data_IF_180346212998
#
_entry.id   IF_180346212998
#
_cell.length_a   1.000
_cell.length_b   1.000
_cell.length_c   1.000
_cell.angle_alpha   90.00
_cell.angle_beta   90.00
_cell.angle_gamma   90.00
#
_symmetry.space_group_name_H-M   'P 1'
#
loop_
_entity.id
_entity.type
_entity.pdbx_description
1 polymer ?
#
# COMPACT_ATOMS: atom_id res chain seq x y z
N UNK A 1 -2.90 23.41 6.52
CA UNK A 1 -2.09 22.79 5.92
C UNK A 1 -2.22 21.38 6.43
N UNK A 2 -2.90 20.42 5.76
CA UNK A 2 -3.39 18.98 5.57
C UNK A 2 -2.89 18.57 4.23
N UNK A 3 -2.63 17.05 4.33
CA UNK A 3 -2.17 16.24 3.51
C UNK A 3 -2.61 14.71 2.86
N UNK A 4 -2.93 13.98 1.89
CA UNK A 4 -2.66 12.80 1.94
C UNK A 4 -1.76 12.12 0.88
N UNK A 5 -0.73 11.44 0.88
CA UNK A 5 -0.68 10.57 -0.62
C UNK A 5 -0.51 9.22 -0.45
N UNK A 6 -1.06 8.61 -1.05
CA UNK A 6 -1.02 7.21 -1.60
C UNK A 6 -0.47 6.56 -2.95
N UNK A 7 0.07 5.24 -3.01
CA UNK A 7 0.33 4.63 -3.70
C UNK A 7 -0.74 3.92 -4.51
N UNK A 8 -0.42 4.10 -6.11
CA UNK A 8 -1.53 3.58 -7.21
C UNK A 8 -2.83 4.64 -7.25
N UNK A 9 -2.96 5.03 -8.52
CA UNK A 9 -4.24 5.43 -8.74
C UNK A 9 -5.51 4.77 -7.93
N UNK A 10 -5.61 3.34 -7.53
CA UNK A 10 -6.79 2.86 -6.99
C UNK A 10 -7.34 3.75 -5.53
N UNK A 11 -6.17 4.43 -4.96
CA UNK A 11 -6.27 5.12 -3.95
C UNK A 11 -7.35 6.75 -4.04
N UNK A 12 -7.36 7.10 -5.11
CA UNK A 12 -8.36 8.25 -5.90
C UNK A 12 -9.21 8.68 -5.33
N UNK A 13 -10.02 7.51 -5.20
CA UNK A 13 -11.84 7.71 -4.51
C UNK A 13 -11.60 7.88 -3.34
N UNK A 14 -11.09 7.10 -2.36
CA UNK A 14 -10.72 7.13 -0.97
C UNK A 14 -9.75 8.44 -0.84
N UNK A 15 -8.93 9.04 -1.51
CA UNK A 15 -7.97 10.24 -0.69
C UNK A 15 -9.34 11.30 -1.56
N UNK A 16 -9.79 11.39 -2.21
CA UNK A 16 -10.92 12.45 -2.26
C UNK A 16 -11.64 12.46 -1.58
N UNK A 17 -12.08 11.74 -0.79
CA UNK A 17 -13.46 11.49 1.15
C UNK A 17 -12.49 12.11 1.99
N UNK A 18 -11.00 11.35 1.88
CA UNK A 18 -10.47 11.98 3.06
C UNK A 18 -9.60 13.35 3.23
N UNK A 19 -9.74 13.94 1.69
CA UNK A 19 -9.09 15.35 1.49
C UNK A 19 -10.16 16.27 1.88
N UNK A 20 -11.63 15.34 1.82
CA UNK A 20 -13.19 16.74 2.20
C UNK A 20 -12.78 16.56 4.03
N UNK A 21 -12.90 15.12 4.39
CA UNK A 21 -12.54 15.27 5.79
C UNK A 21 -11.90 16.27 6.53
N UNK A 22 -10.40 15.90 5.58
CA UNK A 22 -9.10 17.02 6.03
C UNK A 22 -9.82 18.31 5.96
N UNK A 23 -10.02 18.67 5.01
CA UNK A 23 -10.57 20.17 4.87
C UNK A 23 -11.81 20.52 5.81
N UNK A 24 -12.14 19.93 6.36
CA UNK A 24 -12.94 20.12 7.62
C UNK A 24 -12.93 19.60 9.13
N UNK A 25 -11.12 19.79 9.48
CA UNK A 25 -10.54 18.85 10.40
C UNK A 25 -10.69 18.14 11.16
N UNK A 26 -11.10 16.79 9.93
CA UNK A 26 -11.15 15.56 10.58
C UNK A 26 -9.71 15.62 11.18
N UNK A 27 -9.40 14.36 11.57
CA UNK A 27 -8.07 13.80 12.77
C UNK A 27 -7.53 12.89 11.05
N UNK A 28 -6.04 12.57 11.04
CA UNK A 28 -5.31 12.47 10.07
C UNK A 28 -5.80 10.61 10.26
N UNK A 29 -5.62 9.82 11.57
CA UNK A 29 -6.40 8.34 11.31
C UNK A 29 -7.78 8.20 11.20
N UNK A 30 -8.52 8.67 11.34
CA UNK A 30 -9.88 8.93 10.78
C UNK A 30 -9.99 8.86 9.34
N UNK A 31 -9.09 10.13 8.47
CA UNK A 31 -9.09 10.33 7.19
C UNK A 31 -8.02 9.14 6.79
N UNK A 32 -7.27 9.27 6.98
CA UNK A 32 -6.52 7.72 6.39
C UNK A 32 -7.10 5.99 6.63
N UNK A 33 -7.99 6.24 7.32
CA UNK A 33 -8.63 4.61 7.69
C UNK A 33 -9.94 4.41 6.38
N UNK A 34 -10.18 5.81 6.35
CA UNK A 34 -11.72 5.78 5.43
C UNK A 34 -11.28 5.30 3.87
N UNK A 35 -9.71 5.92 3.65
CA UNK A 35 -9.64 5.88 2.09
C UNK A 35 -9.13 4.84 1.50
N UNK A 36 -8.40 4.24 3.06
CA UNK A 36 -8.03 2.65 2.85
C UNK A 36 -9.28 1.72 2.69
N UNK A 37 -10.45 1.71 3.68
CA UNK A 37 -11.38 1.05 3.48
C UNK A 37 -12.01 0.73 2.08
N UNK A 38 -12.20 2.33 1.77
CA UNK A 38 -12.66 2.25 0.42
C UNK A 38 -12.15 1.60 -0.98
N UNK A 39 -10.88 1.16 -0.93
CA UNK A 39 -9.65 0.55 -1.38
C UNK A 39 -9.81 -1.07 -1.22
N UNK A 40 -10.15 -0.98 -0.13
CA UNK A 40 -10.65 -2.57 0.77
C UNK A 40 -11.41 -3.35 0.36
N UNK A 41 -12.73 -2.51 0.31
CA UNK A 41 -14.17 -2.75 -0.09
C UNK A 41 -14.65 -2.66 -1.52
N UNK A 42 -13.68 -2.02 -2.78
CA UNK A 42 -13.97 -2.35 -4.10
C UNK A 42 -13.40 -3.82 -4.30
N UNK A 43 -14.51 -4.28 -4.99
CA UNK A 43 -14.65 -5.81 -5.55
C UNK A 43 -13.33 -5.76 -6.94
N UNK A 44 -13.12 -5.39 -7.31
CA UNK A 44 -12.46 -4.75 -8.93
C UNK A 44 -11.25 -4.54 -8.72
N UNK A 45 -10.65 -4.11 -7.41
CA UNK A 45 -9.00 -4.18 -7.66
C UNK A 45 -8.74 -5.67 -6.44
N UNK A 46 -7.71 -5.74 -7.32
CA UNK A 46 -7.31 -7.45 -6.88
C UNK A 46 -5.89 -7.89 -6.04
N UNK A 47 -5.36 -6.72 -5.61
CA UNK A 47 -4.32 -6.59 -4.66
C UNK A 47 -5.09 -6.71 -3.05
N UNK A 48 -5.92 -6.28 -2.56
CA UNK A 48 -6.18 -5.31 -1.74
C UNK A 48 -7.33 -6.04 -1.40
N UNK A 49 -8.06 -6.12 0.23
CA UNK A 49 -8.88 -6.19 0.05
C UNK A 49 -10.39 -7.15 -0.25
N UNK A 50 -11.48 -6.90 -0.43
CA UNK A 50 -12.84 -7.71 -1.19
C UNK A 50 -11.95 -8.18 -2.68
N UNK A 51 -12.36 -9.36 -3.07
CA UNK A 51 -11.80 -9.42 -4.94
C UNK A 51 -10.23 -9.66 -4.61
N UNK A 52 -9.51 -9.30 -3.62
CA UNK A 52 -7.74 -10.01 -3.55
C UNK A 52 -7.59 -10.65 -3.74
N UNK A 53 -6.24 -11.34 -4.67
CA UNK A 53 -6.30 -12.73 -5.33
C UNK A 53 -6.19 -13.68 -4.28
N UNK A 54 -6.29 -14.49 -4.58
CA UNK A 54 -5.63 -16.13 -3.06
C UNK A 54 -4.51 -16.58 -3.58
N UNK A 55 -4.10 -17.38 -2.18
CA UNK A 55 -2.87 -17.74 -2.13
C UNK A 55 -3.26 -19.45 -2.71
N UNK A 56 -1.82 -20.03 -2.53
CA UNK A 56 -1.91 -21.52 -3.34
C UNK A 56 -2.67 -22.46 -3.27
N UNK A 57 -3.87 -22.52 -2.39
CA UNK A 57 -4.97 -22.93 -1.35
C UNK A 57 -6.06 -22.43 -2.12
N UNK A 58 -6.19 -21.31 -2.95
CA UNK A 58 -7.65 -20.71 -3.01
C UNK A 58 -8.22 -19.61 -2.07
N UNK A 59 -6.85 -19.61 -0.78
CA UNK A 59 -7.73 -18.86 0.42
C UNK A 59 -7.18 -16.92 0.29
N UNK A 60 -8.52 -16.37 0.52
CA UNK A 60 -7.46 -14.86 0.37
C UNK A 60 -6.98 -14.77 1.76
N UNK A 61 -5.87 -14.65 2.10
CA UNK A 61 -4.89 -13.80 2.95
C UNK A 61 -4.43 -12.52 2.84
N UNK A 62 -4.89 -11.30 4.12
CA UNK A 62 -4.76 -10.15 4.19
C UNK A 62 -3.31 -10.15 4.93
N UNK A 63 -3.07 -8.29 4.39
CA UNK A 63 -1.84 -8.03 5.74
C UNK A 63 -2.02 -6.59 5.61
N UNK A 64 -2.15 -5.79 6.58
CA UNK A 64 -2.53 -4.27 6.83
C UNK A 64 -1.56 -4.18 8.22
N UNK A 65 -1.43 -2.75 8.20
CA UNK A 65 -0.82 -1.98 9.27
C UNK A 65 -0.98 -0.30 9.47
N UNK A 66 -0.97 0.15 10.19
CA UNK A 66 -1.97 1.51 11.31
C UNK A 66 -0.64 1.80 11.99
N UNK A 67 0.14 3.28 11.70
CA UNK A 67 0.95 3.53 12.68
C UNK A 67 0.78 5.44 13.01
N UNK A 68 0.38 5.76 14.11
CA UNK A 68 0.15 6.91 15.15
C UNK A 68 1.36 7.75 14.97
N UNK A 69 1.63 8.46 14.23
CA UNK A 69 3.28 9.58 13.91
C UNK A 69 3.51 10.30 15.67
N UNK A 70 2.28 10.96 16.37
CA UNK A 70 2.30 11.31 17.74
C UNK A 70 2.54 10.53 18.57
N UNK A 71 2.37 9.19 18.62
CA UNK A 71 2.74 8.35 19.96
C UNK A 71 3.80 7.39 19.58
N UNK A 72 4.03 6.85 17.62
CA UNK A 72 4.57 5.80 16.99
C UNK A 72 4.13 4.57 17.74
N UNK A 73 2.55 4.61 18.53
CA UNK A 73 1.60 3.58 18.12
C UNK A 73 2.15 2.52 16.93
N UNK A 74 1.70 1.50 16.71
CA UNK A 74 1.51 0.54 15.56
C UNK A 74 0.86 -0.54 15.73
N UNK A 75 0.15 -0.80 14.98
CA UNK A 75 -0.82 -2.18 15.07
C UNK A 75 -0.76 -2.40 13.76
N UNK A 76 -0.44 -3.74 13.62
CA UNK A 76 -0.32 -4.95 12.26
C UNK A 76 -1.00 -6.02 12.12
N UNK A 77 -1.67 -6.25 11.02
CA UNK A 77 -2.09 -7.80 10.90
C UNK A 77 -1.81 -8.41 9.74
N UNK A 78 -1.19 -10.01 9.66
CA UNK A 78 -0.94 -10.84 8.70
C UNK A 78 -1.56 -11.96 8.44
N UNK A 79 -1.45 -11.99 7.06
CA UNK A 79 -2.09 -13.08 6.55
C UNK A 79 -3.98 -13.78 7.53
N UNK A 80 -4.62 -12.63 7.55
CA UNK A 80 -6.20 -12.50 8.60
C UNK A 80 -7.03 -12.93 7.19
N UNK A 81 -7.95 -13.95 7.52
CA UNK A 81 -9.10 -14.38 6.46
C UNK A 81 -10.30 -13.88 6.99
N UNK A 82 -11.33 -13.84 6.02
CA UNK A 82 -12.39 -13.30 6.36
C UNK A 82 -13.08 -12.60 7.19
N UNK A 83 -12.52 -11.10 7.25
CA UNK A 83 -12.76 -10.11 7.44
C UNK A 83 -12.74 -8.46 6.67
N UNK A 84 -13.86 -7.53 6.31
CA UNK A 84 -13.72 -6.90 5.48
C UNK A 84 -12.80 -5.73 5.44
N UNK A 85 -12.46 -5.64 6.74
CA UNK A 85 -11.64 -4.47 6.67
C UNK A 85 -10.27 -4.43 7.52
N UNK A 86 -9.13 -5.35 7.18
CA UNK A 86 -8.12 -5.35 8.06
C UNK A 86 -7.12 -4.22 8.46
N UNK A 87 -7.22 -2.98 7.94
CA UNK A 87 -6.43 -1.81 8.45
C UNK A 87 -7.28 -1.55 9.66
N UNK A 88 -8.69 -1.44 9.72
CA UNK A 88 -9.37 -0.54 10.36
C UNK A 88 -8.99 -2.08 12.10
N UNK A 89 -8.53 -3.32 12.02
CA UNK A 89 -8.17 -4.08 13.09
C UNK A 89 -7.04 -3.83 12.79
N UNK A 90 -5.93 -3.40 12.63
CA UNK A 90 -4.40 -3.06 12.49
C UNK A 90 -4.76 -1.40 13.46
N UNK A 91 -5.41 -0.73 12.85
CA UNK A 91 -5.86 0.55 13.87
C UNK A 91 -5.91 0.41 15.13
N UNK A 92 -7.07 -0.40 15.51
CA UNK A 92 -7.23 -1.11 16.72
C UNK A 92 -6.49 -1.74 17.73
N UNK A 93 -5.34 -1.92 16.90
CA UNK A 93 -4.37 -2.89 17.71
C UNK A 93 -3.65 -2.25 17.75
N UNK A 94 -3.12 -0.78 17.43
CA UNK A 94 -1.92 -0.04 17.28
C UNK A 94 -2.25 0.64 19.14
N UNK A 95 -3.41 0.90 19.87
CA UNK A 95 -3.98 0.86 20.67
C UNK A 95 -3.44 -0.04 22.08
N UNK A 96 -2.58 -1.20 21.81
CA UNK A 96 -2.62 -1.87 22.59
C UNK A 96 -1.35 -2.18 22.59
N UNK A 97 -0.47 -1.81 24.23
CA UNK A 97 0.76 -1.73 24.40
C UNK A 97 2.04 -2.61 24.26
N UNK A 98 1.18 -4.12 23.98
CA UNK A 98 1.67 -5.26 23.70
C UNK A 98 1.24 -5.92 22.83
N UNK A 99 1.10 -6.75 21.90
CA UNK A 99 0.90 -7.90 21.21
C UNK A 99 0.23 -7.33 20.07
N UNK A 100 0.68 -6.09 19.66
CA UNK A 100 -0.05 -5.19 18.59
C UNK A 100 0.29 -5.78 17.37
N UNK A 101 0.71 -6.89 16.90
CA UNK A 101 1.39 -7.55 15.55
C UNK A 101 0.52 -9.30 15.81
N UNK A 102 -0.51 -8.79 15.43
CA UNK A 102 -1.12 -10.35 15.41
C UNK A 102 -0.77 -11.15 14.16
N UNK A 103 -1.25 -12.37 14.00
CA UNK A 103 -0.97 -12.80 12.15
C UNK A 103 -2.26 -14.40 12.37
N UNK A 104 -2.94 -14.88 11.60
CA UNK A 104 -3.74 -15.68 11.31
C UNK A 104 -4.45 -15.60 12.11
N UNK A 105 -5.31 -17.46 12.56
CA UNK A 105 -5.88 -17.48 13.20
C UNK A 105 -5.61 -16.70 14.99
N UNK A 106 -5.10 -15.75 15.03
CA UNK A 106 -4.74 -14.67 16.46
C UNK A 106 -5.55 -14.24 15.79
N UNK A 107 -4.52 -12.95 15.40
CA UNK A 107 -5.83 -11.98 14.53
C UNK A 107 -7.17 -12.11 14.52
N UNK A 108 -7.49 -13.31 13.47
CA UNK A 108 -8.79 -13.62 13.35
C UNK A 108 -10.52 -13.41 14.49
N UNK A 109 -9.21 -14.32 15.77
CA UNK A 109 -9.73 -14.44 17.20
C UNK A 109 -10.04 -12.99 17.71
N UNK A 110 -8.64 -12.09 17.17
CA UNK A 110 -8.97 -10.66 18.08
C UNK A 110 -10.03 -10.04 17.31
N UNK A 111 -10.19 -9.87 16.09
CA UNK A 111 -11.02 -9.33 15.05
C UNK A 111 -12.61 -9.43 15.63
N UNK A 112 -12.64 -11.04 15.56
CA UNK A 112 -13.76 -11.20 16.29
C UNK A 112 -14.62 -11.11 17.54
N UNK A 113 -13.89 -11.26 18.50
CA UNK A 113 -13.63 -10.45 19.92
C UNK A 113 -13.95 -9.49 19.78
N UNK A 114 -12.96 -8.52 18.85
CA UNK A 114 -13.52 -6.65 19.30
C UNK A 114 -15.40 -6.44 18.10
N UNK A 115 -15.58 -7.58 17.35
CA UNK A 115 -17.00 -7.79 16.69
C UNK A 115 -17.01 -6.68 14.98
N UNK A 116 -15.83 -6.93 14.40
CA UNK A 116 -15.33 -6.49 13.31
C UNK A 116 -15.97 -7.64 12.24
N UNK A 117 -16.75 -6.92 11.36
CA UNK A 117 -17.06 -7.54 10.67
C UNK A 117 -16.63 -8.92 9.43
N UNK A 118 -17.24 -9.50 9.58
CA UNK A 118 -16.59 -11.44 9.28
C UNK A 118 -17.31 -11.10 7.41
N UNK A 119 -16.81 -11.60 6.61
CA UNK A 119 -16.88 -10.88 4.61
C UNK A 119 -15.97 -12.26 4.27
N UNK A 120 -16.56 -12.96 3.47
CA UNK A 120 -15.73 -14.59 2.65
C UNK A 120 -15.16 -13.29 1.43
N UNK A 121 -13.70 -12.69 1.40
CA UNK A 121 -13.01 -11.95 0.74
C UNK A 121 -12.93 -12.36 -0.46
N UNK A 122 -13.00 -14.04 -0.63
CA UNK A 122 -13.00 -14.66 -2.18
C UNK A 122 -13.91 -14.13 -3.31
N UNK A 123 -13.90 -13.42 -4.00
CA UNK A 123 -15.07 -13.76 -5.24
C UNK A 123 -15.16 -14.15 -5.96
N UNK A 124 -16.22 -14.61 -6.83
CA UNK A 124 -16.16 -15.34 -7.64
C UNK A 124 -14.65 -14.71 -9.07
N UNK A 125 -15.38 -13.42 -9.36
CA UNK A 125 -13.75 -12.61 -10.09
C UNK A 125 -12.42 -13.10 -9.73
N UNK A 126 -12.08 -13.71 -8.81
CA UNK A 126 -10.79 -13.70 -7.68
C UNK A 126 -10.90 -15.31 -8.22
N UNK A 127 -12.00 -16.13 -8.22
CA UNK A 127 -11.69 -17.31 -8.10
C UNK A 127 -11.23 -18.06 -9.81
N UNK A 128 -11.87 -17.37 -10.77
CA UNK A 128 -11.82 -17.02 -12.35
C UNK A 128 -9.67 -16.91 -12.56
N UNK A 129 -9.51 -16.14 -11.77
CA UNK A 129 -8.25 -15.84 -12.15
C UNK A 129 -7.29 -16.65 -11.31
N UNK A 130 -7.62 -17.44 -10.07
CA UNK A 130 -7.17 -18.56 -9.68
C UNK A 130 -7.11 -19.35 -10.62
N UNK A 131 -8.20 -20.21 -11.16
CA UNK A 131 -8.66 -21.10 -12.22
C UNK A 131 -7.51 -20.71 -13.87
N UNK A 132 -8.11 -19.87 -13.93
CA UNK A 132 -7.03 -19.52 -15.27
C UNK A 132 -5.52 -19.19 -15.22
N UNK A 133 -4.73 -19.02 -13.62
CA UNK A 133 -3.28 -19.36 -13.82
C UNK A 133 -3.12 -20.22 -13.66
N UNK A 134 -3.98 -21.57 -12.46
CA UNK A 134 -3.71 -23.31 -12.48
C UNK A 134 -3.48 -23.71 -13.69
N UNK A 135 -4.19 -23.56 -14.86
CA UNK A 135 -4.70 -23.77 -15.64
C UNK A 135 -2.86 -23.34 -16.65
N UNK A 136 -2.82 -22.27 -17.17
CA UNK A 136 -1.53 -21.55 -17.32
C UNK A 136 -0.22 -21.93 -16.86
N UNK A 137 -0.32 -22.26 -15.27
CA UNK A 137 0.94 -23.23 -14.68
C UNK A 137 0.99 -24.57 -15.12
N UNK A 138 0.02 -25.24 -14.99
CA UNK A 138 0.14 -26.91 -15.67
C UNK A 138 0.34 -27.17 -17.21
N UNK A 139 0.38 -25.74 -17.69
CA UNK A 139 0.91 -25.84 -18.94
C UNK A 139 1.57 -25.43 -19.65
N UNK A 140 2.52 -24.40 -18.97
CA UNK A 140 3.80 -23.84 -18.94
C UNK A 140 5.04 -24.19 -17.94
N UNK A 141 5.85 -24.91 -18.48
CA UNK A 141 7.19 -24.67 -17.55
C UNK A 141 7.74 -23.52 -16.53
N UNK A 142 7.99 -22.18 -18.21
CA UNK A 142 8.59 -20.91 -17.27
C UNK A 142 7.77 -20.28 -16.75
N UNK A 143 7.07 -20.70 -15.69
CA UNK A 143 6.39 -19.82 -15.02
C UNK A 143 7.36 -18.31 -14.31
N UNK A 144 7.20 -17.22 -14.23
CA UNK A 144 7.34 -16.18 -13.57
C UNK A 144 6.34 -16.33 -12.12
N UNK A 145 7.42 -16.34 -10.87
CA UNK A 145 6.70 -16.54 -9.61
C UNK A 145 6.26 -15.29 -9.65
N UNK A 146 6.05 -13.89 -9.78
CA UNK A 146 6.14 -12.75 -9.79
C UNK A 146 5.47 -12.04 -10.64
N UNK A 147 4.20 -11.24 -11.21
CA UNK A 147 3.86 -11.17 -12.00
C UNK A 147 3.44 -9.33 -12.04
N UNK A 148 4.27 -8.51 -11.34
CA UNK A 148 3.57 -7.57 -10.84
C UNK A 148 2.81 -7.72 -9.01
N UNK A 149 2.59 -6.60 -7.98
CA UNK A 149 1.32 -6.83 -7.02
C UNK A 149 1.79 -5.44 -6.58
N UNK A 150 0.66 -4.89 -6.16
CA UNK A 150 0.20 -3.60 -6.24
C UNK A 150 -0.57 -3.57 -4.56
N UNK A 151 0.14 -2.99 -3.37
CA UNK A 151 -0.04 -2.72 -1.95
C UNK A 151 -0.77 -1.29 -2.66
N UNK A 152 -2.02 -1.19 -1.59
CA UNK A 152 -1.86 0.30 -0.80
C UNK A 152 -1.28 0.54 0.13
N UNK A 153 -0.75 1.60 0.11
CA UNK A 153 0.29 2.09 1.03
C UNK A 153 -0.35 4.10 1.25
N UNK A 154 -0.32 4.45 2.08
CA UNK A 154 -0.70 6.00 2.46
C UNK A 154 0.09 6.53 3.58
N UNK A 155 0.26 7.96 3.60
CA UNK A 155 0.71 9.07 4.64
C UNK A 155 -0.54 10.18 4.74
N UNK A 156 -0.72 10.51 5.52
CA UNK A 156 -1.77 11.24 5.69
C UNK A 156 -1.08 12.59 6.98
N UNK A 157 -1.25 13.87 6.44
CA UNK A 157 -1.66 14.88 7.82
C UNK A 157 -2.39 15.55 7.42
N UNK A 158 -2.82 15.74 8.88
CA UNK A 158 -4.24 16.92 9.57
C UNK A 158 -3.67 18.08 9.62
N UNK A 159 -4.17 18.95 9.96
CA UNK A 159 -4.43 20.28 10.02
C UNK A 159 -3.49 20.57 11.38
N UNK A 160 -3.61 19.95 12.32
CA UNK A 160 -3.46 20.27 13.82
C UNK A 160 -1.87 19.29 14.05
N UNK A 161 -0.83 18.72 12.49
CA UNK A 161 0.30 18.23 12.30
C UNK A 161 0.26 17.03 12.51
N UNK A 162 -0.99 16.23 13.02
CA UNK A 162 -0.73 15.09 13.61
C UNK A 162 -0.93 14.20 12.26
N UNK A 163 0.54 13.45 11.77
CA UNK A 163 0.42 12.14 11.06
C UNK A 163 0.21 10.47 10.83
N UNK A 164 -0.34 10.18 10.45
CA UNK A 164 -0.10 8.97 10.28
C UNK A 164 -0.36 8.17 8.79
N UNK A 165 0.40 6.54 8.98
CA UNK A 165 0.75 5.97 7.51
C UNK A 165 -0.23 4.89 7.62
N UNK A 166 -0.43 4.27 6.75
CA UNK A 166 -1.45 2.89 6.90
C UNK A 166 -1.03 1.85 5.32
N UNK A 167 -1.29 0.50 5.32
CA UNK A 167 -1.31 -0.43 4.44
C UNK A 167 -2.38 -1.16 4.06
N UNK A 168 -2.68 -1.63 3.28
CA UNK A 168 -3.47 -2.82 2.95
C UNK A 168 -3.18 -3.50 1.72
N UNK A 169 -2.93 -4.91 1.91
CA UNK A 169 -2.95 -5.82 0.79
C UNK A 169 -3.51 -7.33 0.82
N UNK A 170 -3.64 -8.29 0.04
CA UNK A 170 -3.73 -9.66 -0.06
C UNK A 170 -2.35 -10.20 -0.55
N UNK A 171 -1.19 -9.60 -0.59
CA UNK A 171 -0.39 -9.39 -1.07
C UNK A 171 -0.35 -10.66 -2.37
N UNK A 172 1.13 -11.50 -2.73
CA UNK A 172 1.36 -11.99 -3.94
C UNK A 172 0.42 -12.66 -4.29
N UNK A 173 -0.35 -12.97 -5.26
CA UNK A 173 -1.49 -13.94 -6.02
C UNK A 173 -0.02 -14.78 -5.97
N UNK A 174 -1.04 -16.32 -5.62
CA UNK A 174 -0.30 -17.65 -5.70
C UNK A 174 0.68 -17.33 -4.52
N UNK A 175 0.44 -17.19 -3.83
CA UNK A 175 1.80 -17.32 -2.36
C UNK A 175 1.68 -18.46 -1.66
N UNK A 176 2.67 -18.49 -0.92
CA UNK A 176 2.71 -20.10 0.23
C UNK A 176 1.33 -19.60 1.36
N UNK A 177 0.57 -20.12 1.88
CA UNK A 177 -0.05 -19.97 2.91
C UNK A 177 0.70 -19.44 4.10
N UNK A 178 0.26 -18.36 4.43
CA UNK A 178 0.56 -17.83 5.27
C UNK A 178 2.06 -16.71 5.07
N UNK A 179 2.61 -16.61 3.80
CA UNK A 179 3.22 -15.67 3.20
C UNK A 179 2.70 -14.08 3.74
N UNK A 180 3.58 -13.30 4.52
CA UNK A 180 3.63 -12.38 4.72
C UNK A 180 4.74 -11.58 4.35
N UNK A 181 4.22 -10.30 3.54
CA UNK A 181 4.78 -9.29 2.63
C UNK A 181 5.66 -8.52 3.72
N UNK A 182 5.68 -7.21 3.24
CA UNK A 182 6.51 -5.68 3.83
C UNK A 182 5.27 -4.96 4.02
N UNK A 183 4.71 -5.07 3.77
CA UNK A 183 3.01 -4.30 4.60
C UNK A 183 2.55 -4.11 5.60
N UNK A 184 2.83 -5.20 6.34
CA UNK A 184 2.39 -4.90 7.78
C UNK A 184 3.64 -5.29 8.73
N UNK A 185 4.59 -4.56 8.12
CA UNK A 185 6.14 -4.94 8.49
C UNK A 185 6.52 -3.16 8.76
N UNK A 186 6.60 -2.32 10.28
CA UNK A 186 7.17 -1.09 10.08
C UNK A 186 8.56 -1.03 9.89
N UNK A 187 8.83 -0.15 9.59
CA UNK A 187 9.97 0.48 8.74
C UNK A 187 10.15 -0.16 7.46
N UNK A 188 9.48 -0.78 6.88
CA UNK A 188 9.54 -1.46 5.39
C UNK A 188 8.59 -0.96 4.55
N UNK A 189 7.40 -1.29 4.96
CA UNK A 189 6.02 -1.10 3.90
C UNK A 189 5.66 0.11 4.27
N UNK A 190 6.04 0.88 5.93
CA UNK A 190 5.29 2.01 6.29
C UNK A 190 6.19 2.51 7.31
N UNK A 191 6.33 3.80 7.72
CA UNK A 191 6.90 4.48 8.83
C UNK A 191 6.35 5.79 9.04
N UNK A 192 6.30 5.99 9.85
CA UNK A 192 5.50 8.11 10.17
C UNK A 192 5.83 8.30 11.76
N UNK A 193 6.65 9.54 11.82
CA UNK A 193 6.67 10.23 12.89
C UNK A 193 6.16 11.66 12.55
N UNK A 194 5.30 12.17 13.38
CA UNK A 194 5.08 13.86 12.84
C UNK A 194 5.86 14.59 13.08
N UNK A 195 6.60 14.41 13.90
CA UNK A 195 8.00 15.54 14.06
C UNK A 195 8.46 15.46 13.05
N UNK A 196 8.68 14.71 11.94
CA UNK A 196 9.50 14.62 10.44
C UNK A 196 8.37 14.19 9.28
N UNK A 197 7.98 13.02 9.38
CA UNK A 197 7.25 12.79 7.98
C UNK A 197 6.56 11.11 8.17
N UNK A 198 6.28 11.02 6.94
CA UNK A 198 6.08 9.38 6.56
C UNK A 198 6.93 9.00 5.71
N UNK A 199 6.79 7.36 5.40
CA UNK A 199 6.67 6.97 4.52
C UNK A 199 5.88 5.63 4.10
N UNK A 200 5.38 5.42 2.38
CA UNK A 200 5.02 3.65 2.46
C UNK A 200 5.42 3.65 1.37
N UNK A 201 5.32 1.86 1.31
CA UNK A 201 6.06 1.32 -0.14
C UNK A 201 4.88 0.35 -0.59
N UNK A 202 5.25 -0.12 -2.07
CA UNK A 202 4.68 -1.27 -2.77
C UNK A 202 5.62 -1.83 -3.18
N UNK A 203 5.54 -2.88 -3.94
CA UNK A 203 6.48 -3.78 -4.81
C UNK A 203 6.09 -5.18 -4.54
N UNK A 204 7.66 -5.64 -4.55
CA UNK A 204 8.15 -6.73 -3.63
C UNK A 204 8.75 -7.28 -2.35
N UNK A 205 7.61 -7.44 -1.63
CA UNK A 205 8.04 -7.52 -0.28
C UNK A 205 8.97 -7.66 0.63
N UNK A 206 10.03 -9.08 -0.43
CA UNK A 206 10.85 -9.91 0.34
C UNK A 206 11.70 -8.53 0.12
N UNK A 207 11.88 -7.93 -1.03
CA UNK A 207 12.93 -7.16 -1.32
C UNK A 207 12.70 -5.74 -0.45
N UNK A 208 11.60 -4.88 -0.15
CA UNK A 208 11.15 -3.76 0.55
C UNK A 208 11.78 -3.98 2.02
N UNK A 209 11.50 -5.60 2.31
CA UNK A 209 11.92 -5.91 3.54
C UNK A 209 13.07 -5.97 4.10
N UNK A 210 14.12 -6.05 3.14
CA UNK A 210 15.49 -6.44 2.81
C UNK A 210 16.25 -5.04 3.24
N UNK A 211 15.21 -3.91 2.96
CA UNK A 211 16.50 -2.70 3.29
C UNK A 211 15.34 -1.66 4.67
N UNK A 212 14.23 -1.77 5.25
CA UNK A 212 13.76 -1.18 5.70
C UNK A 212 13.31 0.59 4.98
N UNK A 213 13.00 0.16 3.80
CA UNK A 213 13.27 1.78 3.03
C UNK A 213 12.36 2.66 3.36
N UNK A 214 11.62 2.60 4.30
CA UNK A 214 10.28 3.65 4.35
C UNK A 214 11.01 3.96 5.87
N UNK A 215 11.73 3.54 6.85
CA UNK A 215 12.11 4.07 7.41
C UNK A 215 13.29 5.07 7.57
N UNK A 216 14.40 4.58 6.23
CA UNK A 216 15.52 5.10 5.73
C UNK A 216 14.97 6.32 5.03
N UNK A 217 13.54 6.21 4.27
CA UNK A 217 12.98 7.86 3.89
C UNK A 217 12.72 8.94 4.97
N UNK A 218 12.03 8.31 6.14
CA UNK A 218 12.05 9.20 7.39
C UNK A 218 13.02 9.65 8.36
N UNK A 219 14.00 8.95 7.82
CA UNK A 219 15.01 8.93 8.79
C UNK A 219 16.11 10.32 7.95
N UNK A 220 16.00 10.00 6.46
CA UNK A 220 16.69 11.04 5.55
C UNK A 220 15.60 12.37 5.60
N UNK A 221 15.02 12.52 5.74
CA UNK A 221 13.86 13.75 5.89
C UNK A 221 14.36 14.42 7.26
N UNK A 222 14.50 13.26 8.48
CA UNK A 222 15.38 14.25 9.63
C UNK A 222 16.24 14.75 9.72
N UNK A 223 17.15 14.25 8.81
CA UNK A 223 18.91 15.25 8.25
C UNK A 223 18.03 16.24 7.45
N UNK A 224 17.20 16.52 6.91
CA UNK A 224 16.85 17.65 6.03
C UNK A 224 17.01 17.96 4.95
N UNK A 225 16.61 16.14 4.05
CA UNK A 225 15.96 16.13 2.88
C UNK A 225 14.57 16.75 3.13
N UNK A 226 14.30 17.21 1.72
CA UNK A 226 12.91 16.92 0.99
C UNK A 226 12.48 15.71 1.19
N UNK A 227 11.01 15.43 0.87
CA UNK A 227 10.64 14.09 1.03
C UNK A 227 11.08 13.30 -0.71
N UNK A 228 11.40 14.23 -1.55
CA UNK A 228 11.87 13.60 -2.74
C UNK A 228 13.16 13.00 -2.67
N UNK A 229 14.16 14.11 -2.25
CA UNK A 229 15.70 13.62 -2.23
C UNK A 229 15.63 12.62 -1.46
N UNK A 230 14.69 12.32 -0.32
CA UNK A 230 14.71 11.30 0.35
C UNK A 230 14.17 9.78 -0.18
N UNK A 231 13.42 9.97 -0.84
CA UNK A 231 13.10 8.87 -1.61
C UNK A 231 13.86 8.30 -2.92
N UNK A 232 14.41 9.64 -3.27
CA UNK A 232 15.59 8.98 -4.63
C UNK A 232 16.46 8.58 -3.92
N UNK A 233 17.29 8.96 -2.72
CA UNK A 233 18.20 8.21 -1.92
C UNK A 233 18.39 7.28 -1.84
N UNK A 234 16.96 7.18 -1.10
CA UNK A 234 16.53 5.52 -0.52
C UNK A 234 16.45 4.37 -1.39
N UNK A 235 15.81 4.45 -2.33
CA UNK A 235 15.01 3.57 -3.46
C UNK A 235 16.00 3.38 -4.28
N UNK A 236 17.25 4.19 -5.25
CA UNK A 236 18.15 4.17 -6.25
C UNK A 236 19.81 3.84 -5.20
N UNK A 237 20.01 4.07 -4.07
CA UNK A 237 20.91 3.81 -3.48
C UNK A 237 20.73 1.93 -3.16
N UNK A 238 19.21 1.54 -2.71
CA UNK A 238 19.05 0.27 -2.24
C UNK A 238 19.20 -0.53 -3.91
N UNK A 239 17.97 -0.15 -4.72
CA UNK A 239 18.09 -0.86 -6.19
C UNK A 239 19.39 -1.29 -6.29
N UNK A 240 20.25 -0.25 -6.37
CA UNK A 240 22.07 -0.75 -6.56
C UNK A 240 22.86 -1.89 -5.78
N UNK A 241 21.89 -1.36 -4.38
CA UNK A 241 22.79 -2.51 -3.71
C UNK A 241 22.23 -3.72 -3.93
N UNK A 242 20.94 -4.00 -4.12
CA UNK A 242 20.23 -5.39 -4.25
C UNK A 242 21.11 -5.97 -5.49
N UNK A 243 21.06 -5.31 -6.80
CA UNK A 243 21.43 -5.22 -8.32
C UNK A 243 23.10 -5.78 -7.80
N UNK A 244 23.68 -5.32 -7.01
CA UNK A 244 25.31 -5.58 -6.51
C UNK A 244 25.29 -6.93 -5.98
N UNK A 245 24.37 -6.98 -5.11
CA UNK A 245 24.78 -8.26 -4.22
C UNK A 245 24.14 -9.44 -4.82
N UNK A 246 22.92 -9.31 -5.24
CA UNK A 246 22.28 -10.63 -5.39
C UNK A 246 21.77 -10.69 -7.19
N UNK A 247 22.43 -9.81 -8.32
CA UNK A 247 22.48 -9.59 -9.62
C UNK A 247 20.96 -8.88 -9.98
N UNK A 248 20.34 -8.88 -9.30
CA UNK A 248 18.78 -8.48 -9.58
C UNK A 248 18.17 -7.15 -8.29
N UNK A 249 17.11 -6.43 -8.41
CA UNK A 249 16.17 -6.04 -7.89
C UNK A 249 14.83 -6.22 -7.82
N UNK A 250 14.05 -6.77 -6.96
CA UNK A 250 12.64 -6.29 -7.42
C UNK A 250 12.20 -4.69 -7.24
N UNK A 251 10.50 -4.94 -7.32
CA UNK A 251 10.19 -4.02 -7.99
C UNK A 251 9.63 -3.28 -6.66
N UNK A 252 9.95 -2.02 -6.36
CA UNK A 252 9.89 -1.31 -5.58
C UNK A 252 9.11 0.33 -5.77
N UNK A 253 8.16 1.27 -5.12
CA UNK A 253 7.98 1.98 -5.46
C UNK A 253 7.60 2.61 -3.78
N UNK A 254 7.99 4.20 -3.57
CA UNK A 254 7.89 4.41 -2.31
C UNK A 254 7.78 5.52 -2.64
N UNK A 255 6.13 6.76 -1.65
CA UNK A 255 5.88 7.33 -1.90
C UNK A 255 6.35 8.32 0.04
N UNK A 256 6.43 9.75 0.06
CA UNK A 256 6.95 9.87 1.33
C UNK A 256 5.90 11.65 1.35
N UNK A 257 5.35 11.79 2.49
CA UNK A 257 5.24 13.90 2.83
C UNK A 257 6.26 13.65 4.02
N UNK A 258 6.30 15.09 3.99
CA UNK A 258 6.81 15.83 5.36
C UNK A 258 5.99 16.08 6.20
N UNK A 259 5.75 16.40 7.48
CA UNK A 259 5.52 17.93 8.63
C UNK A 259 5.29 19.00 7.74
N UNK A 260 5.12 19.11 6.93
CA UNK A 260 5.27 20.53 5.90
C UNK A 260 4.17 20.02 4.43
N UNK A 261 3.21 19.12 4.79
CA UNK A 261 2.62 18.81 3.55
C UNK A 261 3.60 18.59 2.28
N UNK A 262 5.19 19.08 2.06
CA UNK A 262 5.59 18.63 0.92
C UNK A 262 5.53 16.94 0.68
N UNK A 263 5.46 16.60 -0.46
CA UNK A 263 5.66 15.01 -0.52
C UNK A 263 6.91 14.85 -2.33
N UNK A 264 7.05 13.36 -1.98
CA UNK A 264 8.06 13.04 -2.76
C UNK A 264 7.89 11.30 -3.02
N UNK A 265 8.35 10.99 -4.52
CA UNK A 265 7.90 9.52 -4.75
C UNK A 265 8.92 8.66 -5.81
N UNK A 266 9.27 7.94 -5.10
CA UNK A 266 10.62 7.22 -6.23
C UNK A 266 10.39 5.40 -6.19
N UNK A 267 10.68 5.39 -7.95
CA UNK A 267 10.16 4.36 -8.51
C UNK A 267 11.51 3.33 -8.88
N UNK A 268 11.61 1.81 -9.40
CA UNK A 268 11.90 1.36 -10.01
C UNK A 268 11.44 0.85 -10.97
N UNK A 269 10.10 1.09 -11.09
CA UNK A 269 8.95 0.20 -11.83
C UNK A 269 8.52 0.84 -12.80
N UNK A 270 8.07 0.46 -13.84
CA UNK A 270 7.50 1.78 -14.89
C UNK A 270 5.91 1.31 -15.11
N UNK A 271 5.27 2.04 -15.18
CA UNK A 271 3.88 2.65 -15.00
C UNK A 271 3.18 2.49 -13.90
N UNK A 272 4.22 2.52 -12.88
CA UNK A 272 3.97 3.24 -11.36
C UNK A 272 3.12 4.98 -11.13
N UNK A 273 1.42 4.60 -10.48
CA UNK A 273 0.86 6.03 -9.94
C UNK A 273 0.76 6.22 -8.76
N UNK A 274 0.61 7.14 -8.18
CA UNK A 274 0.18 7.59 -7.15
C UNK A 274 -1.03 8.62 -7.34
N UNK A 275 -1.72 9.26 -6.20
CA UNK A 275 -2.57 9.51 -5.74
C UNK A 275 -2.26 10.82 -4.59
N UNK A 276 -2.21 12.17 -5.05
CA UNK A 276 -2.45 12.75 -3.59
C UNK A 276 -3.20 14.32 -3.28
N UNK A 277 -3.80 14.33 -2.37
CA UNK A 277 -4.17 15.85 -2.03
C UNK A 277 -3.84 16.24 -0.97
N UNK A 278 -3.70 18.14 -1.46
CA UNK A 278 -3.20 18.87 -0.09
C UNK A 278 -4.07 20.01 -0.16
N UNK A 279 -3.76 21.22 0.82
CA UNK A 279 -4.11 21.96 1.05
C UNK A 279 -4.59 22.52 -0.62
N UNK A 280 -3.71 22.89 -1.19
CA UNK A 280 -3.21 23.68 -2.10
C UNK A 280 -3.29 22.74 -3.63
N UNK A 281 -3.62 21.24 -3.56
CA UNK A 281 -3.60 20.51 -4.57
C UNK A 281 -4.92 19.53 -4.41
N UNK A 282 -5.60 19.58 -5.56
CA UNK A 282 -7.37 19.02 -5.29
C UNK A 282 -6.71 17.58 -5.72
N UNK A 283 -7.57 16.35 -5.52
CA UNK A 283 -7.12 15.16 -5.32
C UNK A 283 -6.60 14.68 -6.85
N UNK A 284 -5.29 14.41 -6.98
CA UNK A 284 -4.55 14.35 -8.28
C UNK A 284 -3.83 12.78 -8.43
N UNK A 285 -4.44 12.06 -10.12
CA UNK A 285 -3.36 11.17 -9.78
C UNK A 285 -1.93 11.98 -10.95
N UNK A 286 -1.01 11.15 -10.93
CA UNK A 286 0.29 11.25 -11.20
C UNK A 286 0.39 10.03 -11.86
N UNK A 287 1.29 9.87 -12.89
CA UNK A 287 1.93 8.99 -13.57
C UNK A 287 3.35 9.22 -13.58
N UNK A 288 4.59 8.27 -12.80
CA UNK A 288 5.77 8.34 -12.86
C UNK A 288 6.13 7.91 -14.32
N UNK A 289 7.17 8.55 -14.83
CA UNK A 289 7.85 8.70 -16.25
C UNK A 289 9.25 9.12 -16.21
N UNK A 290 10.00 8.37 -17.13
CA UNK A 290 11.59 8.48 -17.15
C UNK A 290 11.64 9.17 -18.22
N UNK A 291 12.48 10.19 -18.25
CA UNK A 291 13.00 10.38 -19.69
C UNK A 291 14.55 9.89 -20.22
N UNK A 292 14.61 10.22 -21.35
CA UNK A 292 15.89 9.54 -22.24
C UNK A 292 17.17 9.56 -21.22
N UNK A 293 17.57 10.06 -20.01
CA UNK A 293 18.45 9.93 -19.12
C UNK A 293 17.84 8.96 -17.98
N UNK A 294 17.02 8.32 -17.94
CA UNK A 294 16.29 7.73 -17.16
C UNK A 294 15.97 8.78 -15.58
N UNK A 295 16.03 9.60 -15.88
CA UNK A 295 15.13 10.94 -14.68
C UNK A 295 13.92 11.10 -14.71
N UNK A 296 13.38 10.71 -13.57
CA UNK A 296 12.24 10.73 -13.10
C UNK A 296 11.57 11.73 -13.57
N UNK A 297 9.92 11.63 -13.50
CA UNK A 297 9.20 13.03 -13.32
C UNK A 297 8.12 12.54 -13.54
N UNK A 298 7.11 13.85 -13.15
CA UNK A 298 5.33 13.33 -12.95
C UNK A 298 4.65 14.08 -14.04
N UNK A 299 3.51 13.18 -14.62
CA UNK A 299 2.73 13.67 -15.35
C UNK A 299 1.40 13.65 -14.70
N UNK A 300 0.11 14.58 -14.62
CA UNK A 300 -1.28 14.29 -14.54
C UNK A 300 -1.65 13.74 -15.83
N UNK A 301 -2.29 12.18 -15.29
CA UNK A 301 -2.83 11.91 -15.38
C UNK A 301 -4.34 12.03 -16.35
N UNK A 302 -4.03 11.56 -17.86
CA UNK A 302 -5.80 12.25 -18.53
C UNK A 302 -6.99 11.44 -17.98
N UNK A 303 -7.36 12.10 -18.05
CA UNK A 303 -9.41 11.52 -18.25
C UNK A 303 -8.95 10.30 -18.94
N UNK A 304 -8.63 10.40 -19.93
CA UNK A 304 -9.03 9.24 -20.66
C UNK A 304 -7.86 8.09 -20.51
N UNK A 305 -6.60 7.99 -19.90
CA UNK A 305 -5.99 7.03 -18.88
C UNK A 305 -6.61 7.11 -18.13
N UNK A 306 -7.45 7.34 -16.68
CA UNK A 306 -7.87 7.04 -15.63
C UNK A 306 -9.81 6.18 -16.06
N UNK A 307 -9.69 6.49 -17.23
CA UNK A 307 -11.05 5.99 -17.53
C UNK A 307 -10.62 4.52 -18.47
N UNK A 308 -9.73 4.42 -18.89
CA UNK A 308 -9.12 3.35 -19.56
C UNK A 308 -8.77 2.51 -18.21
N UNK A 309 -8.09 2.68 -17.09
CA UNK A 309 -7.39 2.06 -16.02
C UNK A 309 -8.82 1.45 -15.34
N UNK A 310 -9.72 2.16 -15.29
CA UNK A 310 -11.25 1.48 -14.59
C UNK A 310 -11.75 0.24 -15.97
N UNK A 311 -12.24 0.70 -17.16
CA UNK A 311 -13.07 0.09 -17.49
C UNK A 311 -12.15 -1.66 -18.31
N UNK A 312 -10.91 -1.55 -18.13
CA UNK A 312 -9.70 -2.57 -18.22
C UNK A 312 -9.86 -3.41 -16.93
N UNK A 313 -10.31 -2.86 -15.60
CA UNK A 313 -10.44 -3.39 -14.34
C UNK A 313 -11.67 -3.78 -14.17
N UNK A 314 -12.84 -3.38 -14.52
CA UNK A 314 -13.88 -3.85 -14.82
C UNK A 314 -14.48 -4.69 -15.27
N UNK A 315 -13.98 -4.67 -16.90
CA UNK A 315 -13.86 -5.63 -18.12
C UNK A 315 -14.26 -7.17 -17.36
N UNK A 316 -15.81 -7.46 -18.20
CA UNK A 316 -15.63 -8.96 -17.89
C UNK A 316 -15.29 -10.45 -17.63
N UNK A 317 -14.71 -11.18 -17.15
CA UNK A 317 -13.83 -12.06 -17.00
C UNK A 317 -14.18 -13.53 -17.56
N UNK A 318 -13.47 -14.51 -18.40
CA UNK A 318 -14.21 -15.61 -18.73
C UNK A 318 -13.82 -17.11 -18.53
N UNK A 319 -14.07 -17.48 -17.27
CA UNK A 319 -12.99 -19.00 -17.21
C UNK A 319 -12.64 -19.59 -18.27
N UNK A 320 -11.31 -19.53 -18.64
CA UNK A 320 -10.74 -20.76 -19.75
C UNK A 320 -10.16 -22.07 -19.25
#
# INVERSE_FOLDING_TARGET
MYGIIATWRMALEGISEAADMLKKSADAGDSIETAIRAVEDFEFYKSVGYGGLPNEEMEVELDAAFMDGDTLDVGCVGAIKDFANPVSIARMLSKEPVNNFLVGAGAEKYAHRHGFERKNMLTERAKIHYHNRVKETTENTELKPYSGHDTVGMVCLDDKGHMTAATSTSGLFMKHAGRVGDSPVSGSGFYVDSEVGGASATGLGEDVMKGCVSYEIVRLMKEGKTPQEACDIAVNTFDKELKKRRGKAGDMSLIAMNNKGEWGVTTNIEGFSFAVATENEEPTVYLVKFDDNHKQYFEVASKEWMDNYMATRTAPLVRK
#
